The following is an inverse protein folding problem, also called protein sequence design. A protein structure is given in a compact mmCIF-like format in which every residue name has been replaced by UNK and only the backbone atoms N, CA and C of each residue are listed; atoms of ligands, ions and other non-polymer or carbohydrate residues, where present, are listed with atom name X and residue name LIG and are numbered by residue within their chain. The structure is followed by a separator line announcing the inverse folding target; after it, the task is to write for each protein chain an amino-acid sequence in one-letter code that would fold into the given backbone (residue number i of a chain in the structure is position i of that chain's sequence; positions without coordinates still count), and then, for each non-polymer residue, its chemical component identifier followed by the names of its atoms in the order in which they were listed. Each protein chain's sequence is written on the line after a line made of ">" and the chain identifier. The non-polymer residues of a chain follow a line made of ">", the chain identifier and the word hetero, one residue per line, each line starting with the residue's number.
data_IF_606058062926
#
_entry.id   IF_606058062926
#
_cell.length_a   1.000
_cell.length_b   1.000
_cell.length_c   1.000
_cell.angle_alpha   90.00
_cell.angle_beta   90.00
_cell.angle_gamma   90.00
#
_symmetry.space_group_name_H-M   'P 1'
#
loop_
_entity.id
_entity.type
_entity.pdbx_description
1 polymer ?
#
# COMPACT_ATOMS: atom_id res chain seq x y z
N UNK A 1 -14.70 26.36 15.44
CA UNK A 1 -14.66 25.15 14.56
C UNK A 1 -14.70 25.25 13.27
N UNK A 2 -13.74 24.52 12.53
CA UNK A 2 -13.75 24.34 10.86
C UNK A 2 -14.80 22.94 11.16
N UNK A 3 -15.66 23.45 9.84
CA UNK A 3 -16.58 22.48 9.12
C UNK A 3 -16.12 20.78 8.95
N UNK A 4 -16.69 20.06 9.50
CA UNK A 4 -15.55 18.53 8.64
C UNK A 4 -15.74 18.10 7.40
N UNK A 5 -16.63 19.00 6.59
CA UNK A 5 -16.21 19.02 5.21
C UNK A 5 -15.28 19.35 4.85
N UNK A 6 -14.18 20.30 5.53
CA UNK A 6 -12.72 21.01 4.51
C UNK A 6 -12.26 20.30 5.30
N UNK A 7 -11.81 18.93 6.64
CA UNK A 7 -10.98 18.24 7.25
C UNK A 7 -10.67 16.90 5.87
N UNK A 8 -11.67 16.23 5.73
CA UNK A 8 -11.78 15.24 4.83
C UNK A 8 -10.75 14.79 3.25
N UNK A 9 -11.75 16.19 2.65
CA UNK A 9 -10.82 17.19 1.48
C UNK A 9 -9.44 17.22 1.38
N UNK A 10 -8.71 18.17 2.31
CA UNK A 10 -7.52 18.66 2.61
C UNK A 10 -6.57 17.18 2.97
N UNK A 11 -7.29 16.06 3.95
CA UNK A 11 -6.55 14.78 4.23
C UNK A 11 -6.59 14.05 2.50
N UNK A 12 -7.15 14.10 1.90
CA UNK A 12 -7.37 13.20 0.92
C UNK A 12 -6.18 14.17 -0.46
N UNK A 13 -5.77 15.36 -0.51
CA UNK A 13 -4.99 15.88 -1.20
C UNK A 13 -3.71 16.10 -0.30
N UNK A 14 -3.74 15.91 0.77
CA UNK A 14 -2.64 16.17 1.86
C UNK A 14 -1.67 14.37 1.63
N UNK A 15 -2.76 13.26 1.47
CA UNK A 15 -2.50 11.70 1.32
C UNK A 15 -1.77 11.83 -0.16
N UNK A 16 -2.17 12.20 -0.98
CA UNK A 16 -1.92 12.18 -2.03
C UNK A 16 -0.79 13.27 -2.77
N UNK A 17 -0.32 14.11 -2.04
CA UNK A 17 0.77 15.34 -1.88
C UNK A 17 1.98 14.41 -2.58
N UNK A 18 2.52 15.14 -3.35
CA UNK A 18 3.84 14.33 -4.04
C UNK A 18 5.36 14.68 -3.49
N UNK A 19 5.41 15.92 -2.49
CA UNK A 19 6.34 16.50 -1.36
C UNK A 19 6.12 15.43 -0.31
N UNK A 20 5.37 14.41 -0.13
CA UNK A 20 5.02 12.95 1.23
C UNK A 20 6.33 12.64 1.08
N UNK A 21 6.70 11.88 2.19
CA UNK A 21 7.96 10.66 2.22
C UNK A 21 7.11 9.90 1.80
N UNK A 22 8.12 9.26 0.80
CA UNK A 22 7.53 7.51 0.30
C UNK A 22 8.40 6.45 0.93
N UNK A 23 8.23 5.33 1.06
CA UNK A 23 8.09 4.26 1.35
C UNK A 23 10.25 4.30 1.96
N UNK A 24 10.38 4.48 0.97
CA UNK A 24 11.93 4.10 0.80
C UNK A 24 12.40 5.13 1.71
N UNK A 25 11.90 6.22 1.58
CA UNK A 25 13.19 7.60 2.39
C UNK A 25 12.34 7.13 4.05
N UNK A 26 11.28 6.20 4.72
CA UNK A 26 10.98 5.96 5.48
C UNK A 26 11.92 4.73 6.16
N UNK A 27 11.76 4.35 5.19
CA UNK A 27 13.16 2.62 5.44
C UNK A 27 13.97 3.06 5.78
N UNK A 28 14.71 4.02 4.61
CA UNK A 28 15.89 4.96 5.20
C UNK A 28 16.21 6.17 6.41
N UNK A 29 15.04 6.30 7.18
CA UNK A 29 14.98 7.39 8.33
C UNK A 29 14.71 5.72 9.82
N UNK A 30 14.14 4.87 9.24
CA UNK A 30 14.07 3.90 10.57
C UNK A 30 15.01 2.82 10.85
N UNK A 31 15.34 2.25 9.04
CA UNK A 31 16.14 1.22 9.76
C UNK A 31 18.07 1.48 9.48
N UNK A 32 18.93 0.67 10.10
CA UNK A 32 20.31 0.98 10.05
C UNK A 32 21.22 0.60 8.81
N UNK A 33 20.13 -0.10 8.18
CA UNK A 33 20.42 -0.72 6.74
C UNK A 33 20.07 -1.78 6.14
N UNK A 34 19.45 -1.43 4.61
CA UNK A 34 18.10 -2.10 3.74
C UNK A 34 19.19 -2.52 2.26
N UNK A 35 18.54 -3.91 2.58
CA UNK A 35 19.14 -4.20 0.95
C UNK A 35 17.74 -4.80 -0.13
N UNK A 36 17.74 -4.24 -0.85
CA UNK A 36 16.78 -4.28 -2.10
C UNK A 36 16.68 -5.87 -2.54
N UNK A 37 16.02 -6.52 -2.91
CA UNK A 37 16.06 -7.67 -3.36
C UNK A 37 14.36 -7.46 -4.46
N UNK A 38 15.05 -7.99 -5.85
CA UNK A 38 13.79 -8.45 -6.88
C UNK A 38 13.37 -9.40 -7.58
N UNK A 39 12.56 -9.27 -8.28
CA UNK A 39 11.66 -10.22 -8.85
C UNK A 39 11.05 -11.02 -8.43
N UNK A 40 9.86 -11.65 -8.83
CA UNK A 40 8.94 -12.86 -8.41
C UNK A 40 9.12 -14.38 -8.88
N UNK A 41 10.41 -14.76 -9.57
CA UNK A 41 10.95 -15.71 -9.99
C UNK A 41 9.97 -16.39 -10.84
N UNK A 42 9.08 -15.48 -11.49
CA UNK A 42 7.90 -16.76 -12.58
C UNK A 42 8.10 -15.60 -13.97
N UNK A 43 7.42 -14.39 -13.99
CA UNK A 43 7.80 -13.56 -15.11
C UNK A 43 8.45 -12.39 -14.82
N UNK A 44 8.62 -10.98 -14.01
CA UNK A 44 9.99 -10.40 -14.30
C UNK A 44 9.66 -9.88 -12.90
N UNK A 45 10.10 -8.49 -12.35
CA UNK A 45 10.60 -7.21 -11.26
C UNK A 45 8.98 -6.31 -11.57
N UNK A 46 8.26 -5.75 -10.65
CA UNK A 46 8.12 -5.03 -10.78
C UNK A 46 8.13 -3.92 -9.53
N UNK A 47 8.89 -2.61 -10.00
CA UNK A 47 8.91 -1.31 -9.04
C UNK A 47 8.59 -0.73 -7.97
N UNK A 48 6.62 -1.32 -8.20
CA UNK A 48 5.86 -0.42 -7.62
C UNK A 48 6.01 -1.32 -6.11
N UNK A 49 6.00 -2.55 -6.51
CA UNK A 49 6.45 -3.01 -4.54
C UNK A 49 8.09 -2.87 -3.96
N UNK A 50 8.82 -2.41 -3.73
CA UNK A 50 9.94 -2.96 -3.22
C UNK A 50 9.93 -3.72 -1.68
N UNK A 51 10.56 -4.48 -2.32
CA UNK A 51 10.82 -6.13 -1.42
C UNK A 51 12.59 -6.20 -0.99
N UNK A 52 12.73 -6.23 0.64
CA UNK A 52 14.30 -6.45 0.74
C UNK A 52 14.24 -6.65 2.46
N UNK A 53 15.22 -6.65 3.11
CA UNK A 53 15.42 -7.14 4.05
C UNK A 53 16.65 -5.48 5.03
N UNK A 54 15.84 -5.68 5.77
CA UNK A 54 16.48 -4.57 6.73
C UNK A 54 16.77 -5.04 7.67
N UNK A 55 17.57 -4.10 8.71
CA UNK A 55 18.39 -3.89 9.98
C UNK A 55 17.89 -3.13 10.86
N UNK A 56 17.52 -3.05 12.13
CA UNK A 56 17.48 -2.54 13.33
C UNK A 56 17.80 -2.94 14.74
N UNK A 57 18.70 -2.18 14.73
CA UNK A 57 19.79 -2.64 16.25
C UNK A 57 20.23 -4.43 16.22
N UNK A 58 20.09 -5.38 16.07
CA UNK A 58 20.29 -6.44 16.16
C UNK A 58 19.49 -7.44 15.73
N UNK A 59 18.41 -6.72 15.10
CA UNK A 59 17.24 -7.79 14.78
C UNK A 59 17.30 -7.15 12.81
N UNK A 60 16.89 -8.08 12.78
CA UNK A 60 16.47 -8.44 11.28
C UNK A 60 14.90 -8.36 10.73
N UNK A 61 14.65 -7.51 9.65
CA UNK A 61 13.42 -7.60 9.30
C UNK A 61 13.14 -8.02 7.46
N UNK A 62 12.27 -8.29 7.42
CA UNK A 62 11.49 -8.34 5.84
C UNK A 62 10.68 -7.48 5.85
N UNK A 63 11.09 -6.31 4.79
CA UNK A 63 10.20 -4.95 4.34
C UNK A 63 9.47 -5.36 2.83
N UNK A 64 8.35 -4.90 2.95
CA UNK A 64 7.34 -5.03 1.70
C UNK A 64 6.69 -3.57 1.42
N UNK A 65 7.20 -3.10 0.76
CA UNK A 65 6.61 -1.85 0.39
C UNK A 65 5.88 -1.03 -0.93
N UNK A 66 4.80 -0.44 -0.83
CA UNK A 66 4.57 0.09 -1.88
C UNK A 66 5.06 1.37 -2.54
N UNK A 67 5.62 1.60 -3.53
CA UNK A 67 6.99 2.62 -3.71
C UNK A 67 5.89 3.48 -4.71
N UNK A 68 6.06 4.47 -4.96
CA UNK A 68 5.71 5.87 -5.92
C UNK A 68 7.28 6.71 -5.64
N UNK A 69 6.96 7.23 -7.16
CA UNK A 69 8.41 7.74 -7.32
C UNK A 69 8.27 9.67 -7.52
N UNK A 70 9.13 10.26 -7.55
CA UNK A 70 9.32 11.58 -7.20
C UNK A 70 9.59 12.28 -8.24
N UNK A 71 10.06 11.26 -9.14
CA UNK A 71 9.91 12.36 -10.86
C UNK A 71 8.97 11.24 -12.00
N UNK A 72 8.07 12.52 -12.65
CA UNK A 72 7.51 11.88 -13.24
C UNK A 72 7.98 10.31 -14.27
N UNK A 73 9.46 10.12 -14.71
CA UNK A 73 10.32 8.78 -14.62
C UNK A 73 10.02 8.02 -14.32
N UNK A 74 10.14 8.40 -12.63
CA UNK A 74 10.22 7.52 -11.70
C UNK A 74 8.65 7.01 -11.56
N UNK A 75 7.79 7.72 -11.37
CA UNK A 75 6.35 7.34 -11.31
C UNK A 75 6.11 5.93 -12.67
N UNK A 76 6.09 6.42 -13.58
CA UNK A 76 5.96 5.59 -15.01
C UNK A 76 6.57 4.41 -14.71
N UNK A 77 7.96 4.14 -14.02
CA UNK A 77 8.80 2.87 -13.76
C UNK A 77 8.17 2.22 -12.69
N UNK A 78 7.23 2.92 -11.88
CA UNK A 78 6.45 2.58 -10.99
C UNK A 78 5.58 2.25 -11.10
N UNK A 79 4.68 2.23 -12.51
CA UNK A 79 3.33 2.23 -12.46
C UNK A 79 2.25 3.45 -11.41
N UNK A 80 2.96 4.70 -11.38
CA UNK A 80 2.30 5.38 -10.24
C UNK A 80 2.02 4.92 -8.95
N UNK A 81 2.45 4.01 -8.72
CA UNK A 81 2.42 3.05 -6.96
C UNK A 81 1.14 2.59 -7.33
N UNK A 82 0.97 1.74 -8.44
CA UNK A 82 -0.24 0.53 -8.70
C UNK A 82 0.55 -0.74 -9.08
N UNK A 83 0.36 -1.41 -8.22
CA UNK A 83 1.07 -3.02 -8.40
C UNK A 83 0.37 -3.69 -9.48
N UNK A 84 1.39 -4.24 -10.14
CA UNK A 84 0.85 -5.18 -11.14
C UNK A 84 1.12 -6.73 -10.22
N UNK A 85 0.62 -8.14 -10.92
CA UNK A 85 0.44 -9.37 -10.49
C UNK A 85 1.62 -9.78 -9.77
N UNK A 86 3.11 -9.31 -10.87
CA UNK A 86 4.77 -9.70 -10.03
C UNK A 86 4.71 -9.16 -8.73
N UNK A 87 4.56 -7.76 -8.44
CA UNK A 87 4.62 -7.09 -7.51
C UNK A 87 3.74 -8.19 -6.27
N UNK A 88 2.56 -8.52 -6.15
CA UNK A 88 2.28 -8.79 -4.92
C UNK A 88 2.81 -10.81 -5.28
N UNK A 89 3.15 -11.23 -6.26
CA UNK A 89 3.69 -12.32 -6.41
C UNK A 89 5.08 -12.53 -5.93
N UNK A 90 5.75 -11.16 -5.67
CA UNK A 90 6.97 -10.58 -5.25
C UNK A 90 6.99 -10.61 -3.49
N UNK A 91 6.11 -9.92 -3.28
CA UNK A 91 6.05 -10.19 -1.86
C UNK A 91 5.47 -11.20 -1.16
N UNK A 92 4.65 -12.13 -1.88
CA UNK A 92 4.21 -13.75 -1.23
C UNK A 92 6.08 -14.23 -1.26
N UNK A 93 6.63 -14.40 -2.24
CA UNK A 93 7.85 -14.63 -1.81
C UNK A 93 8.50 -14.32 -0.74
N UNK A 94 8.99 -13.00 -0.53
CA UNK A 94 9.14 -12.63 0.46
C UNK A 94 8.65 -12.71 1.89
N UNK A 95 7.19 -12.79 2.15
CA UNK A 95 6.65 -13.44 2.90
C UNK A 95 7.34 -14.96 3.51
N UNK A 96 7.19 -15.84 2.17
CA UNK A 96 7.61 -17.26 2.77
C UNK A 96 9.19 -17.69 3.12
N UNK A 97 9.79 -16.17 2.78
CA UNK A 97 10.98 -15.62 3.22
C UNK A 97 11.16 -15.72 4.76
N UNK A 98 10.41 -14.40 4.94
CA UNK A 98 10.58 -14.23 6.04
C UNK A 98 10.31 -15.54 7.32
N UNK A 99 8.76 -16.47 7.09
CA UNK A 99 8.47 -17.28 7.88
C UNK A 99 9.59 -18.28 8.01
N UNK A 100 10.35 -18.82 6.75
CA UNK A 100 11.23 -19.85 7.07
C UNK A 100 12.44 -19.25 7.36
N UNK A 101 12.72 -17.65 7.74
CA UNK A 101 13.98 -17.40 8.07
C UNK A 101 13.70 -16.90 9.92
N UNK A 102 12.45 -16.83 10.25
CA UNK A 102 11.75 -16.36 11.06
C UNK A 102 11.89 -15.04 11.51
N UNK A 103 11.80 -13.96 10.45
CA UNK A 103 12.09 -12.63 10.58
C UNK A 103 10.38 -11.77 10.52
N UNK A 104 10.68 -11.05 11.27
CA UNK A 104 9.17 -10.28 11.47
C UNK A 104 9.14 -9.67 10.23
N UNK A 105 8.01 -9.05 10.01
CA UNK A 105 7.51 -8.20 8.57
C UNK A 105 7.23 -6.74 8.84
N UNK A 106 7.58 -6.06 8.20
CA UNK A 106 6.87 -4.64 8.01
C UNK A 106 6.50 -4.22 6.53
N UNK A 107 5.39 -3.69 6.74
CA UNK A 107 4.97 -3.17 5.15
C UNK A 107 4.35 -1.74 5.45
N UNK A 108 4.88 -1.52 4.21
CA UNK A 108 4.60 0.01 3.68
C UNK A 108 3.38 0.34 3.03
N UNK A 109 2.24 1.04 3.11
CA UNK A 109 0.75 1.14 2.11
C UNK A 109 0.93 2.21 1.76
N UNK A 110 1.34 2.45 0.17
CA UNK A 110 0.94 3.94 -0.37
C UNK A 110 0.64 3.78 -1.96
N UNK A 111 -1.07 3.45 -2.05
CA UNK A 111 -0.87 2.83 -3.58
C UNK A 111 -2.66 3.35 -4.00
N UNK A 112 -2.89 3.76 -4.69
CA UNK A 112 -3.99 4.39 -5.29
C UNK A 112 -5.16 3.01 -6.04
N UNK A 113 -4.50 1.96 -5.54
CA UNK A 113 -4.76 0.47 -5.83
C UNK A 113 -3.89 -0.34 -7.12
N UNK A 114 -4.61 -1.76 -7.29
CA UNK A 114 -3.68 -2.51 -8.13
C UNK A 114 -3.62 -1.72 -9.57
N UNK A 115 -2.89 -1.82 -10.60
CA UNK A 115 -2.82 -1.51 -11.78
C UNK A 115 -3.98 -2.30 -12.70
N UNK A 116 -4.69 -0.87 -12.85
CA UNK A 116 -5.94 -2.28 -13.54
C UNK A 116 -5.86 -2.22 -15.30
N UNK A 117 -4.93 -2.69 -15.45
CA UNK A 117 -4.64 -2.72 -17.28
C UNK A 117 -4.83 -4.25 -17.68
N UNK A 118 -4.94 -4.36 -18.88
CA UNK A 118 -5.87 -5.70 -19.47
C UNK A 118 -4.49 -6.70 -19.49
N UNK A 119 -3.02 -6.26 -19.59
CA UNK A 119 -1.81 -7.38 -19.36
C UNK A 119 -1.80 -7.52 -18.43
N UNK A 120 -2.62 -6.73 -16.86
CA UNK A 120 -2.58 -7.17 -15.55
C UNK A 120 -3.46 -8.32 -15.15
N UNK A 121 -4.60 -8.35 -15.90
CA UNK A 121 -5.68 -9.06 -15.86
C UNK A 121 -5.26 -10.35 -16.40
N UNK A 122 -4.82 -10.29 -17.60
CA UNK A 122 -3.95 -11.72 -18.50
C UNK A 122 -3.12 -12.00 -17.57
N UNK A 123 -2.71 -11.70 -16.53
CA UNK A 123 -1.52 -12.34 -15.86
C UNK A 123 -1.89 -12.30 -14.12
N UNK A 124 -3.44 -12.47 -14.57
CA UNK A 124 -4.14 -13.31 -12.82
C UNK A 124 -4.22 -12.23 -11.91
N UNK A 125 -4.10 -10.57 -11.76
CA UNK A 125 -4.18 -9.54 -11.10
C UNK A 125 -4.79 -9.97 -9.61
N UNK A 126 -6.27 -9.98 -9.86
CA UNK A 126 -7.52 -10.58 -8.82
C UNK A 126 -6.67 -12.12 -8.34
N UNK A 127 -6.25 -13.35 -8.93
CA UNK A 127 -5.47 -14.65 -8.30
C UNK A 127 -4.15 -13.52 -7.64
N UNK A 128 -3.39 -12.95 -7.69
CA UNK A 128 -2.27 -12.60 -7.38
C UNK A 128 -2.61 -11.91 -5.94
N UNK A 129 -3.31 -10.80 -5.89
CA UNK A 129 -3.98 -10.33 -4.53
C UNK A 129 -4.80 -11.26 -3.89
N UNK A 130 -5.73 -11.92 -4.14
CA UNK A 130 -6.11 -12.99 -3.34
C UNK A 130 -4.94 -13.57 -2.41
N UNK A 131 -4.15 -14.39 -3.21
CA UNK A 131 -3.14 -15.48 -2.52
C UNK A 131 -2.23 -14.55 -1.84
N UNK A 132 -1.85 -13.33 -1.94
CA UNK A 132 -1.13 -12.62 -1.50
C UNK A 132 -1.73 -12.34 0.10
N UNK A 133 -3.31 -11.95 -0.45
CA UNK A 133 -3.79 -11.50 1.63
C UNK A 133 -3.90 -13.09 1.85
N UNK A 134 -4.09 -13.95 1.19
CA UNK A 134 -4.13 -15.75 2.10
C UNK A 134 -2.92 -15.85 2.67
N UNK A 135 -1.91 -15.93 1.69
CA UNK A 135 -0.48 -16.64 2.34
C UNK A 135 -0.43 -15.14 3.15
N UNK A 136 -0.64 -14.50 3.73
CA UNK A 136 -0.26 -13.07 4.79
C UNK A 136 -0.99 -13.81 6.05
N UNK A 137 -2.36 -13.81 5.74
CA UNK A 137 -3.14 -14.46 6.86
C UNK A 137 -2.42 -15.45 7.37
N UNK A 138 -2.21 -16.63 6.73
CA UNK A 138 -1.04 -17.87 7.51
C UNK A 138 0.15 -17.46 8.32
N UNK A 139 0.86 -16.71 8.03
CA UNK A 139 2.13 -16.26 8.24
C UNK A 139 2.21 -16.46 9.83
N UNK A 140 3.31 -17.51 9.92
CA UNK A 140 2.98 -17.26 12.18
C UNK A 140 4.69 -16.21 12.41
N UNK A 141 4.90 -15.13 11.69
CA UNK A 141 5.83 -14.33 12.14
C UNK A 141 4.82 -13.03 12.19
N UNK A 142 5.45 -12.30 13.34
CA UNK A 142 4.83 -10.93 13.36
C UNK A 142 4.67 -9.82 12.42
N UNK A 143 3.76 -9.60 12.01
CA UNK A 143 3.39 -8.45 10.51
C UNK A 143 2.89 -7.67 11.33
N UNK A 144 3.32 -6.21 11.16
CA UNK A 144 3.11 -5.00 10.81
C UNK A 144 3.06 -4.14 8.94
N UNK A 145 1.51 -3.31 9.46
CA UNK A 145 1.23 -2.66 8.44
C UNK A 145 0.98 -1.27 8.90
N UNK A 146 2.05 -0.57 7.77
CA UNK A 146 1.49 0.99 8.17
C UNK A 146 0.60 1.75 7.02
N UNK A 147 -0.14 2.44 7.05
CA UNK A 147 -0.64 2.90 5.75
C UNK A 147 -0.02 4.56 6.01
N UNK A 148 1.19 4.44 4.92
CA UNK A 148 1.59 6.09 5.10
C UNK A 148 1.34 6.95 4.34
N UNK A 149 -0.09 6.73 3.61
CA UNK A 149 -0.54 7.45 2.18
C UNK A 149 -1.35 7.49 1.94
N UNK A 150 -1.92 7.05 0.74
CA UNK A 150 -3.18 6.70 0.56
C UNK A 150 -3.59 4.70 0.35
N UNK A 151 -3.91 4.48 1.01
CA UNK A 151 -4.77 2.67 0.83
C UNK A 151 -5.15 2.59 0.28
N UNK A 152 -5.89 2.05 -0.96
CA UNK A 152 -6.89 1.70 -1.92
C UNK A 152 -7.32 0.42 -2.18
N UNK A 153 -8.37 -0.21 -1.99
CA UNK A 153 -8.88 -1.21 -2.81
C UNK A 153 -7.97 -2.06 -2.16
N UNK A 154 -7.88 -3.48 -3.24
CA UNK A 154 -7.25 -5.01 -3.01
C UNK A 154 -5.88 -4.74 -3.26
N UNK A 155 -5.26 -3.38 -3.89
CA UNK A 155 -3.92 -3.24 -3.70
C UNK A 155 -3.17 -2.85 -2.31
N UNK A 156 -3.80 -2.13 -1.59
CA UNK A 156 -3.66 -2.09 -0.03
C UNK A 156 -3.86 -3.19 0.76
N UNK A 157 -4.81 -4.06 0.57
CA UNK A 157 -5.47 -5.39 1.50
C UNK A 157 -4.09 -6.19 0.92
N UNK A 158 -3.81 -6.53 -0.51
CA UNK A 158 -2.97 -7.38 -0.69
C UNK A 158 -1.50 -7.57 0.20
N UNK A 159 -1.43 -6.62 0.96
CA UNK A 159 -0.33 -6.42 1.77
C UNK A 159 -0.53 -5.95 2.99
N UNK A 160 -1.77 -5.65 3.50
CA UNK A 160 -2.15 -5.06 4.76
C UNK A 160 -2.85 -5.79 5.57
N UNK A 161 -3.06 -7.32 5.39
CA UNK A 161 -3.22 -8.80 6.47
C UNK A 161 -2.54 -8.39 7.29
N UNK A 162 -2.33 -7.82 8.43
CA UNK A 162 -1.43 -7.63 9.93
C UNK A 162 -1.80 -7.91 10.87
N UNK A 163 -0.73 -8.44 11.97
CA UNK A 163 -1.32 -8.81 13.37
C UNK A 163 -1.39 -7.20 14.09
N UNK A 164 -0.87 -6.14 13.49
CA UNK A 164 -1.13 -4.49 13.34
C UNK A 164 -1.44 -4.15 12.58
N UNK A 165 -2.18 -2.87 12.78
CA UNK A 165 -2.29 -1.82 11.06
C UNK A 165 -2.49 -0.39 12.25
N UNK A 166 -1.15 0.11 11.55
CA UNK A 166 -0.75 2.04 11.79
C UNK A 166 -1.26 2.20 10.81
N UNK A 167 -1.79 3.41 11.13
CA UNK A 167 -2.12 4.61 9.71
C UNK A 167 -1.60 5.75 10.54
N UNK A 168 -1.10 6.49 9.94
CA UNK A 168 -0.33 8.08 9.67
C UNK A 168 -1.76 9.10 9.98
N UNK A 169 -1.92 9.65 10.82
CA UNK A 169 -2.88 10.86 10.58
C UNK A 169 -3.38 11.48 9.27
N UNK A 170 -2.64 11.64 8.15
CA UNK A 170 -2.65 12.34 7.19
C UNK A 170 -3.01 11.58 6.26
N UNK A 171 -2.78 10.09 6.43
CA UNK A 171 -2.92 9.07 5.50
C UNK A 171 -4.87 8.63 5.41
N UNK A 172 -5.26 7.87 4.37
CA UNK A 172 -6.48 7.56 3.54
C UNK A 172 -6.70 6.01 3.96
N UNK A 173 -7.41 5.36 4.27
CA UNK A 173 -7.56 3.97 3.69
C UNK A 173 -8.95 3.72 3.18
N UNK A 174 -8.88 3.35 2.11
CA UNK A 174 -10.45 2.89 1.56
C UNK A 174 -10.33 1.60 0.77
N UNK A 175 -12.18 1.19 0.07
CA UNK A 175 -12.08 -0.17 -0.54
C UNK A 175 -12.07 0.87 -2.12
N UNK A 176 -12.13 2.30 -2.58
CA UNK A 176 -12.21 2.90 -3.95
C UNK A 176 -11.76 3.86 -3.55
N UNK A 177 -11.15 4.75 -4.78
CA UNK A 177 -10.95 6.66 -4.54
C UNK A 177 -12.48 6.92 -4.06
N UNK A 178 -12.72 8.47 -3.69
CA UNK A 178 -13.72 9.31 -3.69
C UNK A 178 -14.06 9.31 -5.01
N UNK A 179 -13.81 9.86 -5.97
CA UNK A 179 -13.72 9.51 -7.60
C UNK A 179 -14.60 7.90 -8.14
N UNK A 180 -14.28 7.03 -7.80
CA UNK A 180 -14.71 5.72 -8.11
C UNK A 180 -15.79 5.96 -7.27
N UNK A 181 -16.02 5.96 -6.04
CA UNK A 181 -17.22 6.00 -5.16
C UNK A 181 -18.53 6.44 -5.89
N UNK A 182 -17.97 8.36 -5.78
CA UNK A 182 -19.10 9.53 -6.53
C UNK A 182 -19.14 8.96 -8.37
N UNK A 183 -19.16 8.21 -8.91
CA UNK A 183 -19.22 7.63 -10.56
C UNK A 183 -20.07 6.69 -10.69
N UNK A 184 -20.05 5.96 -8.81
CA UNK A 184 -21.34 4.39 -9.01
C UNK A 184 -22.11 5.07 -8.45
N UNK A 185 -21.88 5.74 -7.26
CA UNK A 185 -23.05 6.06 -6.38
C UNK A 185 -24.22 6.87 -7.57
N UNK A 186 -23.25 8.30 -8.26
CA UNK A 186 -23.84 9.62 -8.32
C UNK A 186 -23.85 9.89 -9.78
N UNK A 187 -23.28 9.16 -10.49
CA UNK A 187 -22.95 8.93 -11.84
C UNK A 187 -22.07 10.77 -12.49
N UNK A 188 -21.41 11.18 -11.24
CA UNK A 188 -20.92 12.24 -11.66
C UNK A 188 -19.56 11.80 -10.71
N UNK A 189 -18.42 12.07 -11.20
CA UNK A 189 -16.88 11.79 -10.88
C UNK A 189 -16.36 13.27 -9.74
N UNK A 190 -17.18 14.12 -10.44
CA UNK A 190 -16.59 15.63 -9.45
C UNK A 190 -17.05 15.89 -8.15
N UNK A 191 -17.87 15.07 -8.24
CA UNK A 191 -18.52 15.32 -6.48
C UNK A 191 -17.90 14.18 -5.57
N UNK A 192 -16.47 13.97 -5.95
CA UNK A 192 -15.53 13.07 -5.20
C UNK A 192 -15.02 13.84 -3.68
N UNK A 193 -15.24 15.43 -3.78
CA UNK A 193 -15.04 15.78 -2.44
C UNK A 193 -16.58 15.65 -1.57
N UNK A 194 -17.98 15.46 -1.23
CA UNK A 194 -18.90 14.87 -0.94
C UNK A 194 -18.56 13.04 -0.73
N UNK A 195 -18.10 12.51 -1.50
CA UNK A 195 -17.84 11.28 -1.53
C UNK A 195 -16.87 10.91 -0.50
N UNK A 196 -16.00 11.69 -0.67
CA UNK A 196 -14.74 11.33 0.52
C UNK A 196 -15.58 11.60 2.19
N UNK A 197 -15.98 12.84 2.12
CA UNK A 197 -16.57 12.52 3.39
C UNK A 197 -17.69 11.33 4.05
N UNK A 198 -18.40 11.55 3.14
CA UNK A 198 -19.75 9.80 3.46
C UNK A 198 -18.42 8.78 3.60
N UNK A 199 -17.58 8.37 2.70
CA UNK A 199 -16.63 7.18 2.71
C UNK A 199 -15.82 6.84 4.36
N UNK A 200 -15.98 7.88 5.17
CA UNK A 200 -15.39 7.70 6.59
C UNK A 200 -13.82 7.04 6.39
N UNK A 201 -12.78 7.24 5.81
CA UNK A 201 -11.49 6.87 4.91
C UNK A 201 -10.34 7.65 5.56
N UNK A 202 -10.57 8.18 6.99
CA UNK A 202 -9.72 9.01 7.87
C UNK A 202 -8.95 8.34 8.76
N UNK A 203 -7.87 8.23 9.61
CA UNK A 203 -7.27 7.68 10.47
C UNK A 203 -8.08 7.32 11.77
N UNK A 204 -8.71 8.45 11.55
CA UNK A 204 -9.85 8.84 13.01
C UNK A 204 -10.73 8.03 12.95
N UNK A 205 -11.49 8.30 11.55
CA UNK A 205 -12.97 7.45 11.24
C UNK A 205 -13.21 6.02 11.39
N UNK A 206 -11.41 5.81 11.11
CA UNK A 206 -10.81 4.29 11.31
C UNK A 206 -10.98 3.85 12.51
N UNK A 207 -10.18 4.60 13.55
CA UNK A 207 -9.83 4.49 15.04
C UNK A 207 -11.44 3.81 15.37
N UNK A 208 -12.19 4.99 15.14
CA UNK A 208 -13.78 4.91 15.83
C UNK A 208 -14.62 3.48 15.52
N UNK A 209 -14.16 3.16 14.40
CA UNK A 209 -15.16 1.47 14.02
C UNK A 209 -14.65 0.63 14.68
N UNK A 210 -13.46 0.23 15.54
CA UNK A 210 -12.92 -0.64 15.66
C UNK A 210 -14.06 -1.78 16.38
#
# INVERSE_FOLDING_TARGET
>A
CLQPYVYCNTLVEIARNPKRKTAIEYIECIFDEFIELHGDRLYKDDKSIICGLAKLDDLCYTIIAEQKGRTTKENIERNFGMPNPESYRKAIRFMKQAEKFNRPIVTFIDTKGAYPGIGAEERGQGEAIAKSMFEMAKLKVPVIAIVIGEGSSGGALAIGVANKVYMLENAIYSILSPEGYSSILWKDANRYKEAAEKMKLTAKDLYEFK
#
